data_IF_942834953460
#
_entry.id   IF_942834953460
#
_cell.length_a   1.000
_cell.length_b   1.000
_cell.length_c   1.000
_cell.angle_alpha   90.00
_cell.angle_beta   90.00
_cell.angle_gamma   90.00
#
_symmetry.space_group_name_H-M   'P 1'
#
loop_
_entity.id
_entity.type
_entity.pdbx_description
1 polymer ?
#
# COMPACT_ATOMS: atom_id res chain seq x y z
N UNK A 1 11.55 -67.41 -74.07
CA UNK A 1 12.29 -67.77 -73.47
C UNK A 1 12.08 -66.34 -72.36
N UNK A 2 11.63 -66.60 -70.89
CA UNK A 2 10.94 -65.03 -70.28
C UNK A 2 12.37 -64.58 -69.61
N UNK A 3 12.46 -63.27 -69.51
CA UNK A 3 12.96 -62.10 -68.61
C UNK A 3 11.98 -61.57 -67.44
N UNK A 4 11.60 -62.61 -67.01
CA UNK A 4 11.08 -62.39 -65.73
C UNK A 4 11.56 -62.81 -64.33
N UNK A 5 12.20 -62.06 -63.67
CA UNK A 5 12.79 -63.02 -62.82
C UNK A 5 13.93 -61.57 -62.24
N UNK A 6 14.17 -60.36 -62.72
CA UNK A 6 15.38 -59.83 -61.53
C UNK A 6 14.25 -58.39 -61.27
N UNK A 7 13.29 -57.86 -61.11
CA UNK A 7 13.02 -56.78 -61.23
C UNK A 7 12.21 -56.93 -59.53
N UNK A 8 12.10 -58.16 -59.48
CA UNK A 8 11.31 -58.71 -58.20
C UNK A 8 12.21 -59.19 -57.22
N UNK A 9 13.62 -58.78 -57.39
CA UNK A 9 14.46 -59.25 -56.29
C UNK A 9 14.81 -57.67 -55.51
N UNK A 10 14.67 -56.51 -56.27
CA UNK A 10 14.90 -56.08 -55.55
C UNK A 10 13.80 -54.61 -54.58
N UNK A 11 12.68 -55.20 -54.82
CA UNK A 11 11.14 -54.77 -53.81
C UNK A 11 11.09 -55.49 -52.59
N UNK A 12 11.97 -56.59 -52.20
CA UNK A 12 12.19 -57.24 -51.04
C UNK A 12 12.18 -56.47 -49.71
N UNK A 13 11.43 -55.54 -49.40
CA UNK A 13 12.40 -54.68 -48.07
C UNK A 13 11.59 -55.52 -47.25
N UNK A 14 12.15 -56.11 -46.37
CA UNK A 14 11.91 -57.01 -44.98
C UNK A 14 10.70 -55.89 -44.09
N UNK A 15 9.70 -56.54 -44.60
CA UNK A 15 8.81 -55.71 -43.03
C UNK A 15 9.19 -55.59 -41.98
N UNK A 16 10.09 -56.49 -41.56
CA UNK A 16 10.36 -56.73 -40.19
C UNK A 16 11.55 -55.57 -39.86
N UNK A 17 12.57 -55.07 -40.86
CA UNK A 17 13.64 -53.76 -40.62
C UNK A 17 13.31 -52.63 -40.44
N UNK A 18 12.13 -53.04 -41.47
CA UNK A 18 12.01 -51.10 -40.49
C UNK A 18 10.82 -50.77 -39.15
N UNK A 19 10.69 -52.48 -39.13
CA UNK A 19 9.65 -52.25 -37.27
C UNK A 19 10.48 -52.40 -36.48
N UNK A 20 11.97 -53.34 -36.58
CA UNK A 20 13.04 -53.29 -35.56
C UNK A 20 13.72 -51.94 -35.75
N UNK A 21 13.84 -50.92 -36.56
CA UNK A 21 14.49 -49.44 -36.32
C UNK A 21 13.94 -48.74 -35.94
N UNK A 22 12.50 -48.70 -36.00
CA UNK A 22 11.31 -47.86 -35.56
C UNK A 22 11.37 -48.07 -34.04
N UNK A 23 11.32 -49.35 -33.18
CA UNK A 23 11.19 -49.64 -32.03
C UNK A 23 12.57 -49.45 -31.43
N UNK A 24 14.14 -49.58 -32.10
CA UNK A 24 14.83 -48.83 -31.56
C UNK A 24 15.16 -47.48 -31.20
N UNK A 25 14.29 -46.76 -32.63
CA UNK A 25 13.77 -45.45 -32.83
C UNK A 25 13.48 -44.52 -31.27
N UNK A 26 12.54 -45.80 -31.16
CA UNK A 26 11.13 -45.05 -30.31
C UNK A 26 11.90 -45.48 -28.71
N UNK A 27 12.45 -46.32 -28.88
CA UNK A 27 12.83 -46.48 -27.39
C UNK A 27 14.14 -45.55 -27.15
N UNK A 28 15.04 -45.13 -27.65
CA UNK A 28 15.56 -43.78 -27.68
C UNK A 28 15.34 -42.65 -27.43
N UNK A 29 14.02 -41.95 -28.31
CA UNK A 29 13.26 -41.47 -27.84
C UNK A 29 12.72 -40.99 -26.68
N UNK A 30 11.91 -42.06 -26.43
CA UNK A 30 11.39 -42.35 -25.41
C UNK A 30 11.51 -41.50 -24.10
N UNK A 31 12.52 -42.32 -23.39
CA UNK A 31 12.96 -41.32 -22.43
C UNK A 31 13.40 -39.85 -22.37
N UNK A 32 13.78 -39.47 -23.21
CA UNK A 32 13.75 -37.85 -23.26
C UNK A 32 12.45 -37.40 -23.66
N UNK A 33 11.97 -38.00 -24.09
CA UNK A 33 9.81 -37.18 -24.20
C UNK A 33 9.73 -37.38 -22.72
N UNK A 34 9.32 -38.29 -22.01
CA UNK A 34 9.03 -38.83 -20.62
C UNK A 34 10.68 -37.77 -19.71
N UNK A 35 11.31 -37.50 -19.83
CA UNK A 35 12.27 -36.32 -18.85
C UNK A 35 11.51 -35.14 -19.47
N UNK A 36 11.38 -34.88 -20.31
CA UNK A 36 11.16 -33.13 -20.83
C UNK A 36 9.44 -33.29 -20.16
N UNK A 37 8.61 -34.40 -20.14
CA UNK A 37 7.17 -34.01 -19.73
C UNK A 37 7.51 -34.36 -17.89
N UNK A 38 8.16 -34.79 -17.08
CA UNK A 38 8.66 -34.31 -16.10
C UNK A 38 8.96 -33.19 -15.99
N UNK A 39 10.29 -32.91 -16.08
CA UNK A 39 10.41 -31.48 -16.18
C UNK A 39 9.60 -30.56 -16.38
N UNK A 40 8.92 -30.16 -17.39
CA UNK A 40 7.85 -29.62 -17.63
C UNK A 40 6.89 -29.41 -16.38
N UNK A 41 6.34 -30.82 -16.40
CA UNK A 41 5.49 -30.63 -14.56
C UNK A 41 6.02 -30.25 -13.48
N UNK A 42 7.10 -30.78 -13.12
CA UNK A 42 8.29 -29.40 -11.96
C UNK A 42 7.89 -28.39 -12.48
N UNK A 43 8.10 -27.76 -13.69
CA UNK A 43 8.16 -26.09 -13.27
C UNK A 43 6.79 -25.87 -13.46
N UNK A 44 5.95 -26.10 -13.81
CA UNK A 44 4.31 -26.27 -13.91
C UNK A 44 3.82 -25.83 -12.23
N UNK A 45 4.57 -27.22 -11.58
CA UNK A 45 4.89 -27.73 -10.45
C UNK A 45 5.36 -26.41 -9.01
N UNK A 46 6.27 -26.54 -9.36
CA UNK A 46 7.22 -25.13 -8.73
C UNK A 46 6.40 -23.95 -8.72
N UNK A 47 6.13 -23.14 -9.95
CA UNK A 47 5.38 -22.03 -10.28
C UNK A 47 3.70 -22.31 -9.50
N UNK A 48 3.62 -22.76 -9.70
CA UNK A 48 2.30 -22.92 -9.12
C UNK A 48 2.27 -23.11 -7.52
N UNK A 49 3.12 -23.71 -6.84
CA UNK A 49 3.51 -23.45 -5.69
C UNK A 49 3.61 -22.45 -5.06
N UNK A 50 4.87 -21.65 -6.28
CA UNK A 50 5.40 -20.20 -5.75
C UNK A 50 4.38 -18.79 -5.63
N UNK A 51 3.15 -19.25 -6.35
CA UNK A 51 2.00 -18.53 -6.71
C UNK A 51 1.18 -18.73 -5.22
N UNK A 52 0.81 -20.00 -5.48
CA UNK A 52 -0.07 -20.17 -3.94
C UNK A 52 0.55 -19.80 -2.39
N UNK A 53 1.99 -19.75 -2.56
CA UNK A 53 2.76 -19.75 -1.10
C UNK A 53 2.89 -18.13 -1.01
N UNK A 54 2.73 -17.63 -2.63
CA UNK A 54 2.69 -15.79 -2.48
C UNK A 54 1.72 -15.26 -2.45
N UNK A 55 0.61 -15.93 -2.55
CA UNK A 55 -1.25 -15.93 -2.10
C UNK A 55 -1.28 -15.87 -0.73
N UNK A 56 -0.99 -17.43 0.19
CA UNK A 56 -1.50 -17.63 1.01
C UNK A 56 -0.49 -17.21 1.94
N UNK A 57 1.20 -16.91 1.60
CA UNK A 57 1.76 -15.91 2.69
C UNK A 57 1.13 -14.93 2.96
N UNK A 58 0.23 -14.03 2.71
CA UNK A 58 -0.49 -12.74 2.91
C UNK A 58 -1.93 -12.91 3.01
N UNK A 59 -1.95 -13.87 4.48
CA UNK A 59 -3.19 -13.24 4.77
C UNK A 59 -2.82 -12.24 5.18
N UNK A 60 -2.57 -10.82 4.88
CA UNK A 60 -2.90 -9.47 5.63
C UNK A 60 -4.28 -9.75 5.72
N UNK A 61 -4.65 -10.13 6.86
CA UNK A 61 -6.52 -9.78 6.84
C UNK A 61 -5.54 -7.89 6.97
N UNK A 62 -6.13 -7.62 5.70
CA UNK A 62 -6.99 -6.13 5.64
C UNK A 62 -7.59 -5.97 6.64
N UNK A 63 -7.37 -5.91 7.79
CA UNK A 63 -8.25 -4.79 9.02
C UNK A 63 -8.05 -3.22 8.01
N UNK A 64 -9.18 -3.35 7.23
CA UNK A 64 -9.70 -2.33 6.93
C UNK A 64 -9.28 -1.11 8.25
N UNK A 65 -8.20 -0.63 8.10
CA UNK A 65 -7.63 0.67 8.90
C UNK A 65 -9.07 1.48 9.21
N UNK A 66 -10.34 1.19 10.04
CA UNK A 66 -11.14 2.22 9.90
C UNK A 66 -10.34 3.49 10.68
N UNK A 67 -9.36 4.36 10.06
CA UNK A 67 -9.27 5.87 10.81
C UNK A 67 -9.85 6.75 10.49
N UNK A 68 -10.96 7.26 11.94
CA UNK A 68 -11.79 7.86 11.47
C UNK A 68 -11.46 8.96 12.58
N UNK A 69 -10.81 10.38 12.24
CA UNK A 69 -10.66 11.07 13.16
C UNK A 69 -11.44 12.94 12.99
N UNK A 70 -11.94 13.37 14.01
CA UNK A 70 -12.34 14.55 13.77
C UNK A 70 -11.62 16.04 13.89
N UNK A 71 -11.72 16.83 13.30
CA UNK A 71 -10.57 18.00 14.14
C UNK A 71 -12.14 19.33 14.52
N UNK A 72 -11.85 19.43 15.71
CA UNK A 72 -12.66 20.42 16.02
C UNK A 72 -11.27 21.60 15.93
N UNK A 73 -11.66 23.24 15.62
CA UNK A 73 -11.14 24.67 15.47
C UNK A 73 -11.94 25.48 15.87
N UNK A 74 -11.21 26.23 16.86
CA UNK A 74 -11.97 26.98 18.11
C UNK A 74 -10.58 28.53 17.92
N UNK A 75 -11.29 29.59 18.39
CA UNK A 75 -10.44 30.64 18.32
C UNK A 75 -11.00 31.63 19.78
N UNK A 76 -10.21 31.93 20.95
CA UNK A 76 -10.76 32.44 22.01
C UNK A 76 -12.05 31.71 22.58
N UNK A 77 -11.99 30.34 22.42
CA UNK A 77 -13.04 29.73 22.92
C UNK A 77 -14.45 29.41 22.33
N UNK A 78 -14.21 29.94 21.00
CA UNK A 78 -15.35 29.89 20.38
C UNK A 78 -15.25 28.97 18.97
N UNK A 79 -16.26 27.64 19.06
CA UNK A 79 -15.95 26.99 17.63
C UNK A 79 -16.38 27.41 16.27
N UNK A 80 -15.25 27.70 15.65
CA UNK A 80 -15.32 27.99 13.90
C UNK A 80 -15.04 26.77 13.27
N UNK A 81 -15.43 25.33 13.34
CA UNK A 81 -14.64 24.46 12.73
C UNK A 81 -16.10 24.63 11.22
N UNK A 82 -15.15 24.57 10.08
CA UNK A 82 -16.16 24.47 8.58
C UNK A 82 -16.57 23.14 8.91
N UNK A 83 -17.29 22.71 8.06
CA UNK A 83 -18.11 21.26 7.15
C UNK A 83 -16.11 21.10 6.50
N UNK A 84 -16.16 20.07 6.66
CA UNK A 84 -14.68 18.63 5.95
C UNK A 84 -15.08 18.69 4.85
N UNK A 85 -14.23 18.75 3.80
CA UNK A 85 -14.40 17.73 2.14
C UNK A 85 -14.38 16.69 1.81
N UNK A 86 -14.88 16.30 1.07
CA UNK A 86 -14.91 15.00 0.80
C UNK A 86 -13.52 14.39 1.22
N UNK A 87 -12.46 14.66 1.13
CA UNK A 87 -11.42 13.95 1.67
C UNK A 87 -10.86 14.23 3.10
N UNK A 88 -12.08 14.54 3.72
CA UNK A 88 -11.65 14.64 5.21
C UNK A 88 -11.14 15.74 5.77
N UNK A 89 -10.92 16.61 5.19
CA UNK A 89 -10.30 17.83 5.42
C UNK A 89 -10.59 19.15 5.53
N UNK A 90 -10.32 20.32 6.73
CA UNK A 90 -10.94 21.54 6.87
C UNK A 90 -10.32 22.80 6.77
N UNK A 91 -11.03 23.51 5.39
CA UNK A 91 -10.35 24.42 5.08
C UNK A 91 -10.94 25.71 5.95
N UNK A 92 -10.36 26.89 5.99
CA UNK A 92 -10.61 28.15 6.98
C UNK A 92 -9.97 29.57 6.63
N UNK A 93 -10.05 30.25 6.36
CA UNK A 93 -9.29 31.72 6.57
C UNK A 93 -9.06 32.15 8.21
N UNK A 94 -7.98 32.27 8.17
CA UNK A 94 -6.95 32.37 9.58
C UNK A 94 -6.43 34.25 9.23
N UNK A 95 -6.69 34.49 10.94
CA UNK A 95 -6.11 35.93 10.79
C UNK A 95 -4.58 36.01 11.37
N UNK A 96 -3.97 36.64 10.43
CA UNK A 96 -2.11 36.85 11.28
C UNK A 96 -2.30 36.88 12.83
N UNK A 97 -1.43 36.78 13.24
CA UNK A 97 -1.02 36.93 14.85
C UNK A 97 -2.33 36.30 16.06
N UNK A 98 -3.52 36.01 15.27
CA UNK A 98 -4.29 35.37 16.39
C UNK A 98 -3.89 33.70 17.00
N UNK A 99 -4.33 33.64 17.92
CA UNK A 99 -4.45 32.06 18.40
C UNK A 99 -5.52 31.23 18.37
N UNK A 100 -5.34 30.06 17.18
CA UNK A 100 -6.64 29.10 17.03
C UNK A 100 -5.89 27.33 17.50
N UNK A 101 -6.80 27.36 18.37
CA UNK A 101 -6.73 25.44 18.86
C UNK A 101 -7.45 25.05 17.81
N UNK A 102 -6.77 23.86 17.73
CA UNK A 102 -7.17 22.60 16.87
C UNK A 102 -6.74 21.42 17.54
N UNK A 103 -8.40 20.97 18.19
CA UNK A 103 -8.41 20.00 18.69
C UNK A 103 -8.41 18.39 18.36
N UNK A 104 -7.57 17.97 17.69
CA UNK A 104 -7.80 16.34 17.05
C UNK A 104 -8.27 15.54 17.96
N UNK A 105 -9.57 14.57 17.04
CA UNK A 105 -10.07 13.56 18.45
C UNK A 105 -10.14 12.25 17.48
N UNK A 106 -9.64 11.31 17.89
CA UNK A 106 -9.36 9.63 16.83
C UNK A 106 -10.52 9.28 17.33
N UNK A 107 -11.95 8.62 16.74
CA UNK A 107 -12.95 7.65 16.76
C UNK A 107 -12.42 6.54 17.63
N UNK A 108 -13.88 6.15 18.32
CA UNK A 108 -13.55 4.50 18.66
C UNK A 108 -13.51 3.39 17.55
N UNK A 109 -12.75 2.47 17.93
CA UNK A 109 -12.82 1.26 16.83
C UNK A 109 -11.52 1.67 15.86
N UNK A 110 -10.59 2.64 16.04
CA UNK A 110 -9.80 3.14 14.98
C UNK A 110 -8.54 2.34 15.42
N UNK A 111 -7.80 1.90 14.33
CA UNK A 111 -6.43 1.25 14.63
C UNK A 111 -5.18 1.41 13.69
N UNK A 112 -4.47 2.42 14.19
CA UNK A 112 -3.38 2.64 13.36
C UNK A 112 -2.73 4.05 14.31
N UNK A 113 -1.79 4.66 13.25
CA UNK A 113 -1.08 5.79 13.72
C UNK A 113 -1.46 7.03 12.50
N UNK A 114 -1.83 8.00 13.09
CA UNK A 114 -2.54 9.20 12.05
C UNK A 114 -1.80 10.75 12.35
N UNK A 115 -1.78 11.77 11.90
CA UNK A 115 -1.19 12.78 11.93
C UNK A 115 -2.03 14.03 11.68
N UNK A 116 -1.63 15.30 11.90
CA UNK A 116 -2.88 16.36 10.94
C UNK A 116 -1.49 16.65 10.23
N UNK A 117 -1.67 17.44 9.12
CA UNK A 117 -1.42 18.02 7.77
C UNK A 117 -1.88 19.67 7.86
N UNK A 118 -1.33 20.31 8.27
CA UNK A 118 -1.62 21.89 7.82
C UNK A 118 -0.85 22.11 6.77
N UNK A 119 -1.96 23.09 5.58
CA UNK A 119 -0.94 23.55 4.70
C UNK A 119 -1.58 25.33 4.57
N UNK A 120 -0.21 26.18 4.48
CA UNK A 120 -0.61 27.70 4.82
C UNK A 120 -0.86 27.96 3.35
N UNK A 121 -1.44 29.21 3.13
CA UNK A 121 -1.97 29.42 2.01
C UNK A 121 -1.59 30.00 0.93
N UNK A 122 -0.20 29.84 0.94
CA UNK A 122 0.76 30.02 -0.48
C UNK A 122 1.30 28.56 -0.94
N UNK A 123 0.56 27.46 -0.11
CA UNK A 123 1.42 26.42 0.04
C UNK A 123 2.69 25.56 -0.03
N UNK A 124 3.80 26.81 -0.44
CA UNK A 124 4.36 27.14 0.35
C UNK A 124 5.40 25.86 1.33
N UNK A 125 4.55 26.30 2.32
CA UNK A 125 5.00 25.57 3.34
C UNK A 125 3.65 24.24 3.79
N UNK A 126 4.39 23.28 4.66
CA UNK A 126 3.11 22.41 4.99
C UNK A 126 4.07 21.64 6.21
N UNK A 127 3.14 21.64 7.30
CA UNK A 127 3.15 21.44 8.75
C UNK A 127 2.74 19.74 9.08
N UNK A 128 3.56 20.01 9.85
CA UNK A 128 3.10 18.16 10.50
C UNK A 128 3.31 17.87 11.63
N UNK A 129 1.80 17.75 12.17
CA UNK A 129 1.60 17.35 13.56
C UNK A 129 1.19 16.47 14.16
N UNK A 130 1.72 15.85 14.72
CA UNK A 130 1.80 14.31 15.58
C UNK A 130 2.68 13.74 16.36
N UNK A 131 2.97 12.37 16.59
CA UNK A 131 1.83 11.59 15.63
C UNK A 131 0.65 11.57 16.46
N UNK A 132 -0.71 10.97 15.55
CA UNK A 132 -1.39 10.60 16.60
C UNK A 132 -1.47 9.19 16.51
N UNK A 133 -1.68 8.46 18.15
CA UNK A 133 -1.59 7.01 17.85
C UNK A 133 -3.07 6.68 18.94
N UNK A 134 -3.52 5.82 18.38
CA UNK A 134 -4.54 4.86 19.39
C UNK A 134 -4.21 3.82 19.29
N UNK A 135 -3.39 3.61 20.60
CA UNK A 135 -2.80 2.48 21.03
C UNK A 135 -4.44 1.93 22.45
N UNK A 136 -4.77 2.62 22.59
CA UNK A 136 -5.35 3.13 23.75
C UNK A 136 -6.72 3.94 23.64
N UNK A 137 -8.11 3.36 23.94
CA UNK A 137 -9.42 4.27 23.32
C UNK A 137 -9.15 5.68 23.39
N UNK A 138 -10.45 6.15 22.29
CA UNK A 138 -10.10 7.65 22.08
C UNK A 138 -8.78 8.51 22.22
N UNK A 139 -7.79 8.65 21.86
CA UNK A 139 -7.26 10.19 21.92
C UNK A 139 -7.29 10.83 21.34
N UNK A 140 -7.16 11.68 21.97
CA UNK A 140 -7.41 13.40 21.46
C UNK A 140 -5.79 14.41 21.41
N UNK A 141 -5.32 15.07 20.78
CA UNK A 141 -4.52 16.08 21.09
C UNK A 141 -4.88 17.58 20.54
N UNK A 142 -4.33 18.30 21.27
CA UNK A 142 -4.68 19.63 20.40
C UNK A 142 -3.20 20.24 20.45
N UNK A 143 -3.45 21.27 19.29
CA UNK A 143 -2.26 21.88 18.81
C UNK A 143 -3.12 23.50 19.03
N UNK A 144 -2.20 24.32 19.32
CA UNK A 144 -2.36 26.22 19.16
C UNK A 144 -1.64 25.77 17.74
N UNK A 145 -1.71 26.79 17.07
CA UNK A 145 -1.11 27.55 15.91
C UNK A 145 -1.79 28.96 15.81
N UNK A 146 -0.33 29.72 15.65
CA UNK A 146 -0.48 31.07 15.25
C UNK A 146 0.05 31.49 13.76
N UNK A 147 -1.08 31.82 12.90
CA UNK A 147 -0.36 32.25 11.54
C UNK A 147 0.02 33.89 11.79
N UNK A 148 1.16 33.69 10.56
CA UNK A 148 2.06 35.00 10.26
C UNK A 148 1.77 35.73 9.95
N UNK A 149 0.79 34.69 8.53
CA UNK A 149 -0.18 35.09 7.23
C UNK A 149 -1.27 35.36 7.30
N UNK A 150 -1.98 35.99 6.71
CA UNK A 150 -3.91 35.68 6.93
C UNK A 150 -4.11 35.27 5.20
N UNK A 151 -4.81 34.21 5.54
CA UNK A 151 -5.20 33.43 4.22
C UNK A 151 -6.07 32.20 5.00
N UNK A 152 -6.37 31.19 4.07
CA UNK A 152 -6.95 30.11 3.74
C UNK A 152 -5.64 28.85 4.02
N UNK A 153 -6.18 28.32 5.20
CA UNK A 153 -5.20 27.20 5.93
C UNK A 153 -5.94 26.08 5.58
N UNK A 154 -5.42 25.03 5.60
CA UNK A 154 -6.16 24.25 5.36
C UNK A 154 -5.42 22.79 6.43
N UNK A 155 -6.50 22.33 7.54
CA UNK A 155 -6.13 21.44 8.05
C UNK A 155 -6.50 19.76 8.00
N UNK A 156 -5.87 18.95 7.26
CA UNK A 156 -6.08 17.35 6.80
C UNK A 156 -5.61 16.46 8.13
N UNK A 157 -6.42 15.55 8.64
CA UNK A 157 -5.89 15.11 9.58
C UNK A 157 -5.43 13.40 8.43
N UNK A 158 -4.61 12.56 8.67
CA UNK A 158 -4.09 11.54 7.33
C UNK A 158 -4.20 10.63 8.59
N UNK A 159 -4.24 9.32 7.63
CA UNK A 159 -3.74 8.24 8.61
C UNK A 159 -2.22 7.44 7.89
N UNK A 160 -1.54 6.91 8.36
CA UNK A 160 -0.62 6.52 8.46
C UNK A 160 0.93 7.07 9.48
N UNK A 161 2.02 7.10 9.41
CA UNK A 161 3.26 7.82 9.92
C UNK A 161 4.18 8.57 8.71
N UNK A 162 4.56 9.56 8.92
CA UNK A 162 5.13 11.16 7.94
C UNK A 162 6.49 10.80 8.56
N UNK A 163 7.26 10.18 7.49
CA UNK A 163 8.57 9.31 7.27
C UNK A 163 9.63 11.05 7.46
N UNK A 164 9.15 12.30 7.20
CA UNK A 164 9.77 13.23 7.16
C UNK A 164 10.13 13.91 9.04
N UNK A 165 8.93 13.30 9.37
CA UNK A 165 8.93 13.53 11.30
C UNK A 165 7.84 14.34 11.44
N UNK A 166 7.60 14.95 12.93
CA UNK A 166 6.81 15.98 12.95
C UNK A 166 7.70 17.27 13.45
N UNK A 167 7.08 18.37 12.91
CA UNK A 167 7.53 19.95 13.33
C UNK A 167 6.62 20.42 14.38
N UNK A 168 5.87 19.71 14.81
CA UNK A 168 4.34 20.40 15.55
C UNK A 168 4.05 19.13 16.26
N UNK A 169 4.07 18.98 17.68
CA UNK A 169 3.96 18.16 18.62
C UNK A 169 2.42 18.82 19.58
N UNK A 170 1.24 17.97 19.37
CA UNK A 170 0.32 18.15 19.79
C UNK A 170 0.29 18.08 21.20
N UNK A 171 -0.37 18.93 22.18
CA UNK A 171 -0.43 19.38 23.70
C UNK A 171 1.16 19.82 24.15
N UNK A 172 1.64 20.51 23.75
CA UNK A 172 3.00 21.68 23.60
C UNK A 172 2.59 22.56 24.74
N UNK A 173 2.89 22.28 26.02
CA UNK A 173 2.79 23.16 26.99
C UNK A 173 4.22 23.48 27.96
N UNK A 174 3.90 24.73 28.10
CA UNK A 174 5.07 25.61 28.83
C UNK A 174 5.06 25.52 30.38
N UNK A 175 6.08 25.92 30.60
CA UNK A 175 6.78 25.58 32.16
C UNK A 175 4.98 26.15 33.61
N UNK A 176 4.01 26.79 32.84
CA UNK A 176 3.02 26.93 33.53
C UNK A 176 1.69 26.11 33.41
N UNK A 177 2.52 24.87 32.60
CA UNK A 177 1.26 23.95 31.79
C UNK A 177 -0.21 24.57 30.72
N UNK A 178 0.25 25.70 30.17
CA UNK A 178 -0.66 26.53 29.23
C UNK A 178 0.27 25.90 27.72
N UNK A 179 -0.51 25.72 26.95
CA UNK A 179 -0.75 25.21 25.40
C UNK A 179 0.28 26.79 24.70
N UNK A 180 1.17 26.19 24.44
CA UNK A 180 1.91 26.79 23.40
C UNK A 180 1.86 26.80 22.19
N UNK A 181 1.31 28.17 21.50
CA UNK A 181 1.68 28.24 20.49
C UNK A 181 2.30 27.94 18.72
N UNK A 182 2.42 27.30 18.39
CA UNK A 182 3.07 27.24 17.09
C UNK A 182 3.17 28.32 15.54
N UNK A 183 4.18 28.97 15.45
CA UNK A 183 4.15 30.01 14.88
C UNK A 183 4.12 28.99 13.47
N UNK A 184 2.96 29.78 12.44
CA UNK A 184 2.67 28.95 10.97
C UNK A 184 3.14 30.37 9.74
N UNK A 185 4.56 30.12 8.97
CA UNK A 185 4.90 31.10 8.39
C UNK A 185 4.55 30.39 6.69
#
# INVERSE_FOLDING_TARGET
MGKKGLLSRILYIPKHAEAEKSDKFISIIMPSIVGMVVCMACLFGLTWAWFTSSVTSKTVSMVSSNFSCTAEISRGGEDITPVPDDDGAYSLELTAGEDYTVAVTVSEGTNGNGYLKIITPDEANTYYAGPINNQYAVQSFTVVVRPTVSGVYTFAPRWGTHNGGYNIQGNHLDDDGNLVAYSLT
#
